data_IF_134736248073
#
_entry.id   IF_134736248073
#
_cell.length_a   1.000
_cell.length_b   1.000
_cell.length_c   1.000
_cell.angle_alpha   90.00
_cell.angle_beta   90.00
_cell.angle_gamma   90.00
#
_symmetry.space_group_name_H-M   'P 1'
#
loop_
_entity.id
_entity.type
_entity.pdbx_description
1 polymer ?
#
# COMPACT_ATOMS: atom_id res chain seq x y z
N UNK A 1 -15.09 13.25 -23.43
CA UNK A 1 -15.42 12.35 -21.74
C UNK A 1 -15.81 11.12 -22.47
N UNK A 2 -14.54 10.43 -23.15
CA UNK A 2 -14.42 9.04 -23.38
C UNK A 2 -14.22 7.84 -22.17
N UNK A 3 -15.83 7.39 -22.11
CA UNK A 3 -15.90 6.32 -21.03
C UNK A 3 -14.82 5.21 -21.26
N UNK A 4 -13.67 5.19 -20.87
CA UNK A 4 -12.72 3.90 -20.84
C UNK A 4 -13.81 2.95 -20.26
N UNK A 5 -14.39 2.14 -21.27
CA UNK A 5 -15.26 0.31 -20.65
C UNK A 5 -13.76 -0.52 -20.44
N UNK A 6 -13.69 0.26 -18.83
CA UNK A 6 -12.89 -2.07 -18.14
C UNK A 6 -13.30 -2.86 -19.24
N UNK A 7 -12.31 -3.55 -19.23
CA UNK A 7 -12.38 -5.01 -19.92
C UNK A 7 -13.11 -5.66 -18.46
N UNK A 8 -14.15 -6.63 -19.06
CA UNK A 8 -15.43 -7.26 -18.09
C UNK A 8 -14.20 -8.33 -17.07
N UNK A 9 -13.29 -8.29 -17.21
CA UNK A 9 -12.42 -8.90 -15.89
C UNK A 9 -11.55 -7.87 -15.11
N UNK A 10 -11.03 -7.04 -15.59
CA UNK A 10 -11.07 -5.77 -14.60
C UNK A 10 -11.91 -5.12 -14.02
N UNK A 11 -13.03 -4.98 -14.15
CA UNK A 11 -13.97 -5.20 -13.42
C UNK A 11 -14.51 -5.32 -12.66
N UNK A 12 -14.22 -7.10 -12.64
CA UNK A 12 -14.81 -8.06 -11.59
C UNK A 12 -13.60 -8.14 -10.12
N UNK A 13 -12.46 -7.88 -10.44
CA UNK A 13 -10.87 -7.60 -9.88
C UNK A 13 -11.35 -6.21 -8.88
N UNK A 14 -11.79 -5.11 -9.38
CA UNK A 14 -12.09 -4.19 -8.90
C UNK A 14 -13.07 -4.66 -7.96
N UNK A 15 -13.80 -5.06 -8.10
CA UNK A 15 -15.41 -5.20 -7.49
C UNK A 15 -14.64 -6.14 -5.86
N UNK A 16 -13.87 -6.48 -6.28
CA UNK A 16 -13.23 -7.76 -5.30
C UNK A 16 -12.45 -7.13 -4.43
N UNK A 17 -11.89 -6.23 -5.13
CA UNK A 17 -10.63 -5.54 -4.22
C UNK A 17 -11.57 -4.35 -2.79
N UNK A 18 -12.75 -4.03 -3.27
CA UNK A 18 -13.41 -3.26 -2.88
C UNK A 18 -14.36 -3.60 -1.69
N UNK A 19 -14.82 -5.10 -2.15
CA UNK A 19 -15.68 -5.40 -0.90
C UNK A 19 -15.03 -6.24 -0.07
N UNK A 20 -13.54 -6.39 -0.14
CA UNK A 20 -12.98 -6.87 0.72
C UNK A 20 -12.14 -5.60 2.15
N UNK A 21 -11.92 -4.64 1.06
CA UNK A 21 -11.81 -3.27 2.23
C UNK A 21 -13.34 -2.65 2.78
N UNK A 22 -14.18 -3.27 2.56
CA UNK A 22 -15.55 -3.09 3.15
C UNK A 22 -15.66 -3.87 4.34
N UNK A 23 -15.09 -5.39 3.98
CA UNK A 23 -15.50 -6.48 4.93
C UNK A 23 -14.39 -5.89 6.39
N UNK A 24 -13.28 -5.49 5.83
CA UNK A 24 -12.28 -4.94 6.65
C UNK A 24 -12.79 -3.75 7.53
N UNK A 25 -13.29 -2.97 6.73
CA UNK A 25 -14.16 -1.68 7.73
C UNK A 25 -14.89 -2.30 8.82
N UNK A 26 -15.98 -3.15 8.66
CA UNK A 26 -17.20 -3.63 8.84
C UNK A 26 -16.70 -4.14 10.21
N UNK A 27 -15.91 -5.21 10.00
CA UNK A 27 -15.02 -6.41 11.16
C UNK A 27 -14.87 -5.01 12.48
N UNK A 28 -14.24 -3.60 12.11
CA UNK A 28 -13.65 -2.41 13.12
C UNK A 28 -15.11 -2.14 13.60
N UNK A 29 -16.26 -1.73 12.98
CA UNK A 29 -17.46 -1.21 13.48
C UNK A 29 -18.18 -2.01 13.66
N UNK A 30 -18.22 -3.51 13.55
CA UNK A 30 -19.38 -4.31 14.21
C UNK A 30 -18.80 -4.88 15.86
N UNK A 31 -17.63 -4.99 15.70
CA UNK A 31 -16.89 -5.85 17.13
C UNK A 31 -16.30 -5.14 18.31
N UNK A 32 -16.94 -4.89 19.12
CA UNK A 32 -15.78 -4.23 20.31
C UNK A 32 -15.01 -4.38 21.11
N UNK A 33 -14.34 -5.83 20.74
CA UNK A 33 -13.47 -6.29 21.54
C UNK A 33 -12.48 -6.63 20.45
N UNK A 34 -11.14 -6.10 20.89
CA UNK A 34 -10.01 -6.10 19.99
C UNK A 34 -9.54 -8.24 19.49
N UNK A 35 -9.51 -8.56 20.61
CA UNK A 35 -9.64 -10.49 20.36
C UNK A 35 -10.26 -10.74 19.32
N UNK A 36 -11.61 -9.85 19.26
CA UNK A 36 -12.42 -10.69 18.54
C UNK A 36 -12.39 -10.11 17.00
N UNK A 37 -11.43 -8.99 16.74
CA UNK A 37 -11.35 -8.45 15.44
C UNK A 37 -10.03 -8.61 14.78
N UNK A 38 -9.18 -8.91 15.82
CA UNK A 38 -7.75 -9.96 15.24
C UNK A 38 -8.36 -11.38 14.79
N UNK A 39 -8.56 -11.70 15.47
CA UNK A 39 -9.12 -13.33 15.20
C UNK A 39 -9.82 -13.18 14.15
N UNK A 40 -10.35 -12.34 13.34
CA UNK A 40 -11.43 -12.24 12.21
C UNK A 40 -10.65 -12.07 11.00
N UNK A 41 -9.80 -10.58 11.51
CA UNK A 41 -8.65 -10.18 10.24
C UNK A 41 -7.72 -11.47 9.97
N UNK A 42 -7.32 -12.74 10.92
CA UNK A 42 -6.26 -13.76 11.19
C UNK A 42 -6.98 -14.52 10.23
N UNK A 43 -7.72 -15.06 10.46
CA UNK A 43 -9.35 -15.89 9.78
C UNK A 43 -8.98 -15.38 7.96
N UNK A 44 -9.65 -14.07 7.96
CA UNK A 44 -10.04 -13.41 6.61
C UNK A 44 -8.41 -13.79 5.44
N UNK A 45 -7.18 -13.51 6.70
CA UNK A 45 -5.97 -13.57 5.68
C UNK A 45 -5.81 -14.78 5.10
N UNK A 46 -6.06 -15.73 5.90
CA UNK A 46 -5.79 -17.27 5.96
C UNK A 46 -6.40 -17.47 4.90
N UNK A 47 -7.15 -17.24 5.35
CA UNK A 47 -8.93 -17.84 4.01
C UNK A 47 -8.58 -17.22 2.52
N UNK A 48 -7.99 -16.36 2.49
CA UNK A 48 -7.44 -15.72 1.04
C UNK A 48 -6.65 -15.83 0.75
N UNK A 49 -5.21 -16.39 1.47
CA UNK A 49 -4.18 -17.13 1.46
C UNK A 49 -4.07 -18.61 0.78
N UNK A 50 -5.26 -19.06 1.71
CA UNK A 50 -5.48 -21.09 0.62
C UNK A 50 -6.15 -20.60 -0.68
N UNK A 51 -7.07 -19.77 -0.96
CA UNK A 51 -7.77 -19.52 -2.18
C UNK A 51 -6.44 -19.28 -3.29
N UNK A 52 -5.56 -18.70 -2.70
CA UNK A 52 -4.47 -17.49 -3.48
C UNK A 52 -3.67 -19.05 -3.54
N UNK A 53 -3.20 -19.83 -2.67
CA UNK A 53 -2.43 -21.10 -2.57
C UNK A 53 -2.68 -22.29 -3.88
N UNK A 54 -4.48 -22.24 -3.92
CA UNK A 54 -4.98 -23.15 -4.61
C UNK A 54 -4.81 -22.53 -6.39
N UNK A 55 -5.54 -21.12 -6.43
CA UNK A 55 -5.46 -20.62 -7.85
C UNK A 55 -4.05 -20.94 -7.85
N UNK A 56 -2.93 -20.79 -7.95
CA UNK A 56 -1.22 -20.70 -8.16
C UNK A 56 -0.63 -22.35 -8.51
N UNK A 57 -1.67 -23.18 -7.46
CA UNK A 57 -1.20 -24.47 -7.36
C UNK A 57 0.58 -24.16 -6.91
N UNK A 58 0.83 -23.28 -5.92
CA UNK A 58 2.06 -23.13 -5.09
C UNK A 58 3.49 -22.83 -6.32
N UNK A 59 3.03 -22.80 -7.77
CA UNK A 59 3.88 -22.25 -8.66
C UNK A 59 3.95 -20.96 -9.20
N UNK A 60 5.03 -20.35 -9.16
CA UNK A 60 5.15 -18.92 -9.46
C UNK A 60 4.88 -18.63 -10.97
N UNK A 61 5.16 -19.68 -11.74
CA UNK A 61 5.00 -19.49 -13.34
C UNK A 61 3.91 -20.37 -13.77
N UNK A 62 2.83 -21.36 -13.55
CA UNK A 62 2.87 -22.81 -13.89
C UNK A 62 1.34 -22.68 -13.37
N UNK A 63 0.99 -22.24 -12.58
CA UNK A 63 -0.72 -22.56 -12.19
C UNK A 63 -1.88 -21.99 -12.61
N UNK A 64 -3.15 -22.10 -12.64
CA UNK A 64 -3.85 -21.94 -13.27
C UNK A 64 -4.33 -20.31 -13.76
N UNK A 65 -4.04 -19.69 -12.84
CA UNK A 65 -3.63 -17.78 -13.25
C UNK A 65 -2.11 -17.67 -12.09
N UNK A 66 -1.33 -17.31 -12.95
CA UNK A 66 -0.06 -16.90 -12.78
C UNK A 66 -0.20 -15.82 -12.11
N UNK A 67 0.77 -15.48 -11.09
CA UNK A 67 0.67 -13.96 -10.15
C UNK A 67 1.20 -13.05 -10.97
N UNK A 68 2.56 -13.16 -11.19
CA UNK A 68 3.40 -12.06 -11.37
C UNK A 68 3.60 -11.85 -13.23
N UNK A 69 2.41 -12.62 -13.90
CA UNK A 69 2.52 -12.27 -15.51
C UNK A 69 1.94 -11.23 -15.72
N UNK A 70 0.70 -11.01 -15.15
CA UNK A 70 -0.18 -9.76 -15.20
C UNK A 70 -0.22 -8.95 -14.16
N UNK A 71 0.05 -7.93 -13.83
CA UNK A 71 -0.03 -7.05 -12.53
C UNK A 71 -1.48 -6.48 -12.09
N UNK A 72 -2.54 -7.47 -12.37
CA UNK A 72 -3.94 -7.49 -12.10
C UNK A 72 -4.47 -8.76 -12.37
N UNK A 73 -3.61 -9.41 -11.97
CA UNK A 73 -4.54 -11.10 -12.20
C UNK A 73 -5.55 -11.08 -10.78
N UNK A 74 -6.58 -11.84 -10.96
CA UNK A 74 -7.31 -11.73 -9.38
C UNK A 74 -6.54 -12.99 -8.42
N UNK A 75 -5.64 -13.80 -8.35
CA UNK A 75 -4.58 -14.42 -7.82
C UNK A 75 -3.83 -13.30 -7.23
N UNK A 76 -3.54 -12.20 -8.17
CA UNK A 76 -2.34 -11.25 -7.42
C UNK A 76 -3.07 -10.43 -6.33
N UNK A 77 -4.55 -10.08 -6.95
CA UNK A 77 -5.49 -9.08 -5.74
C UNK A 77 -5.67 -10.15 -4.96
N UNK A 78 -5.68 -11.10 -4.78
CA UNK A 78 -6.06 -11.74 -3.42
C UNK A 78 -4.86 -12.53 -2.64
N UNK A 79 -4.00 -12.56 -3.34
CA UNK A 79 -2.49 -12.17 -2.77
C UNK A 79 -2.21 -10.86 -1.75
N UNK A 80 -2.13 -10.15 -2.74
CA UNK A 80 -2.03 -8.87 -1.63
C UNK A 80 -3.16 -8.44 -0.56
N UNK A 81 -3.84 -8.80 -0.63
CA UNK A 81 -5.31 -8.61 0.10
C UNK A 81 -5.20 -9.57 1.28
N UNK A 82 -4.79 -10.65 1.36
CA UNK A 82 -3.90 -11.95 2.58
C UNK A 82 -2.67 -10.87 2.88
N UNK A 83 -2.13 -10.18 2.51
CA UNK A 83 -0.56 -9.71 3.04
C UNK A 83 -1.57 -8.28 3.71
N UNK A 84 -2.59 -7.77 2.87
CA UNK A 84 -2.70 -6.57 3.43
C UNK A 84 -3.74 -7.06 5.46
N UNK A 85 -4.73 -7.68 5.40
CA UNK A 85 -5.28 -7.98 6.46
C UNK A 85 -4.22 -8.23 7.59
N UNK A 86 -2.90 -8.96 7.35
CA UNK A 86 -1.87 -9.61 8.28
C UNK A 86 -1.09 -8.40 8.66
N UNK A 87 -0.97 -7.35 8.09
CA UNK A 87 0.00 -6.22 8.20
C UNK A 87 -1.21 -5.36 9.08
N UNK A 88 -1.96 -5.12 8.46
CA UNK A 88 -3.44 -4.36 9.13
C UNK A 88 -3.81 -4.84 9.92
N UNK A 89 -3.99 -6.42 10.47
CA UNK A 89 -3.79 -7.13 12.23
C UNK A 89 -3.06 -6.72 13.05
N UNK A 90 -1.30 -6.64 12.48
CA UNK A 90 0.11 -6.50 13.15
C UNK A 90 -0.07 -4.33 13.37
N UNK A 91 -0.71 -3.67 12.49
CA UNK A 91 -0.73 -2.23 12.70
C UNK A 91 -1.53 -2.01 13.97
N UNK A 92 -2.96 -2.75 14.06
CA UNK A 92 -3.65 -2.78 14.69
C UNK A 92 -3.16 -2.93 16.19
N UNK A 93 -2.64 -4.10 16.35
CA UNK A 93 -2.03 -4.82 17.91
C UNK A 93 -0.65 -3.87 18.25
N UNK A 94 -0.06 -3.28 17.40
CA UNK A 94 0.83 -2.67 17.84
C UNK A 94 0.67 -1.03 18.06
N UNK A 95 -0.51 -0.86 17.22
CA UNK A 95 -0.75 0.99 17.40
C UNK A 95 -1.85 0.90 18.76
N UNK A 96 -3.13 0.83 18.57
CA UNK A 96 -4.46 0.21 19.06
C UNK A 96 -4.31 -0.45 20.46
N UNK A 97 -3.76 -1.13 20.38
CA UNK A 97 -3.80 -2.20 21.33
C UNK A 97 -2.76 -2.04 22.48
N UNK A 98 -1.63 -2.22 22.02
CA UNK A 98 -0.45 -1.80 22.91
C UNK A 98 0.16 -0.64 23.02
N UNK A 99 -0.01 0.26 22.24
CA UNK A 99 0.41 1.41 22.30
C UNK A 99 1.68 2.14 22.03
N UNK A 100 2.59 1.07 21.50
CA UNK A 100 3.78 0.99 21.25
C UNK A 100 4.49 1.76 20.29
N UNK A 101 3.84 2.24 19.31
CA UNK A 101 3.74 3.47 18.44
C UNK A 101 2.85 4.19 18.02
N UNK A 102 2.97 5.46 17.93
CA UNK A 102 2.10 6.52 17.28
C UNK A 102 1.84 6.40 16.25
N UNK A 103 2.54 5.69 15.55
CA UNK A 103 2.26 5.57 13.74
C UNK A 103 2.59 6.51 12.62
N UNK A 104 4.09 7.79 13.56
CA UNK A 104 4.53 8.36 13.00
C UNK A 104 6.44 7.74 12.05
N UNK A 105 6.42 7.66 10.97
CA UNK A 105 6.23 8.99 10.15
C UNK A 105 5.19 8.82 9.29
N UNK A 106 4.64 7.60 9.33
CA UNK A 106 3.43 6.82 8.09
C UNK A 106 2.45 7.83 8.24
N UNK A 107 1.88 8.37 9.55
CA UNK A 107 0.40 9.03 9.33
C UNK A 107 0.79 10.60 8.52
N UNK A 108 1.99 11.14 8.83
CA UNK A 108 2.50 12.49 8.43
C UNK A 108 2.46 12.86 6.64
N UNK A 109 2.72 11.85 6.21
CA UNK A 109 2.64 11.41 4.66
C UNK A 109 1.14 11.34 3.78
N UNK A 110 0.22 10.26 4.63
CA UNK A 110 -0.87 9.47 4.62
C UNK A 110 -1.89 10.79 4.16
N UNK A 111 -1.72 11.97 5.53
CA UNK A 111 -2.92 12.98 5.29
C UNK A 111 -2.95 13.64 4.18
N UNK A 112 -1.31 13.66 3.37
CA UNK A 112 -0.87 14.65 2.29
C UNK A 112 -0.92 14.22 1.35
N UNK A 113 -1.57 13.21 0.96
CA UNK A 113 -0.59 12.14 0.02
C UNK A 113 -0.73 12.87 -1.47
N UNK A 114 -1.59 13.39 -1.51
CA UNK A 114 -1.86 14.09 -2.57
C UNK A 114 -0.67 14.94 -3.23
N UNK A 115 -1.08 15.97 -2.45
CA UNK A 115 0.11 16.93 -2.36
C UNK A 115 1.54 16.88 -2.31
N UNK A 116 2.07 15.49 -1.52
CA UNK A 116 3.39 14.95 -1.86
C UNK A 116 3.67 14.31 -3.13
N UNK A 117 2.82 13.77 -3.72
CA UNK A 117 2.78 13.19 -5.41
C UNK A 117 2.82 14.01 -6.14
N UNK A 118 1.79 14.94 -6.09
CA UNK A 118 1.83 16.38 -6.85
C UNK A 118 3.11 17.18 -7.16
N UNK A 119 3.27 17.78 -5.69
CA UNK A 119 4.75 18.44 -5.19
C UNK A 119 6.67 17.48 -6.08
N UNK A 120 6.02 15.48 -5.51
CA UNK A 120 7.21 14.97 -6.12
C UNK A 120 7.43 15.05 -7.77
N UNK A 121 5.84 14.86 -8.50
CA UNK A 121 6.25 15.43 -10.18
C UNK A 121 6.12 16.32 -10.22
N UNK A 122 6.22 17.47 -9.82
CA UNK A 122 6.39 18.92 -9.89
C UNK A 122 8.12 19.13 -9.47
N UNK A 123 8.65 19.02 -8.82
CA UNK A 123 10.02 19.12 -8.23
C UNK A 123 10.89 18.47 -8.85
N UNK A 124 10.42 16.92 -8.93
CA UNK A 124 11.23 16.08 -9.18
C UNK A 124 12.24 15.96 -10.27
N UNK A 125 11.48 16.86 -11.00
CA UNK A 125 12.48 17.11 -12.56
C UNK A 125 13.69 18.31 -12.25
N UNK A 126 13.65 19.33 -11.42
CA UNK A 126 14.61 20.00 -10.95
C UNK A 126 15.88 19.68 -9.77
N UNK A 127 15.01 18.35 -9.15
CA UNK A 127 15.57 18.27 -7.80
C UNK A 127 16.76 16.72 -7.70
N UNK A 128 16.06 15.90 -8.89
CA UNK A 128 16.39 14.78 -9.64
C UNK A 128 17.70 14.70 -10.54
N UNK A 129 17.39 16.08 -11.17
CA UNK A 129 18.40 16.67 -11.86
C UNK A 129 19.95 17.48 -11.34
N UNK A 130 19.63 18.21 -10.18
CA UNK A 130 20.78 18.36 -9.56
C UNK A 130 21.40 17.66 -8.79
N UNK A 131 20.84 16.18 -8.18
CA UNK A 131 21.49 15.28 -7.20
C UNK A 131 21.96 14.15 -8.11
N UNK A 132 21.01 13.75 -9.41
CA UNK A 132 21.29 12.28 -9.98
C UNK A 132 21.93 12.15 -11.30
N UNK A 133 22.11 13.45 -12.05
CA UNK A 133 23.23 13.21 -13.26
C UNK A 133 24.59 13.14 -12.95
N UNK A 134 24.93 13.51 -12.04
CA UNK A 134 26.72 13.02 -12.06
C UNK A 134 27.02 11.44 -11.05
N UNK A 135 25.81 11.26 -10.71
CA UNK A 135 26.67 9.84 -9.67
C UNK A 135 25.71 8.26 -10.43
N UNK A 136 24.79 8.24 -11.44
CA UNK A 136 23.78 7.15 -11.89
C UNK A 136 25.04 6.65 -12.67
N UNK A 137 25.59 7.34 -13.25
CA UNK A 137 26.79 7.19 -14.28
C UNK A 137 28.06 6.01 -14.28
N UNK A 138 28.36 6.29 -12.27
CA UNK A 138 29.41 5.76 -11.91
C UNK A 138 29.29 3.80 -10.91
N UNK A 139 28.43 4.02 -10.18
CA UNK A 139 28.17 2.63 -9.31
C UNK A 139 26.91 2.48 -8.83
N UNK A 140 26.20 1.01 -9.10
CA UNK A 140 24.85 1.12 -8.40
C UNK A 140 24.84 0.97 -6.97
N UNK A 141 25.95 0.62 -6.03
CA UNK A 141 26.19 1.17 -4.50
C UNK A 141 25.78 2.50 -3.77
N UNK A 142 26.31 3.46 -4.80
CA UNK A 142 25.77 4.55 -4.90
C UNK A 142 24.24 5.21 -4.72
N UNK A 143 23.65 4.79 -5.54
CA UNK A 143 22.12 4.49 -6.20
C UNK A 143 20.97 4.73 -4.07
N UNK A 144 21.33 3.81 -3.66
CA UNK A 144 20.55 3.57 -2.59
C UNK A 144 20.34 4.52 -1.57
N UNK A 145 21.64 5.09 -0.89
CA UNK A 145 21.47 5.97 -0.43
C UNK A 145 20.99 7.67 -0.91
N UNK A 146 20.90 7.92 -1.94
CA UNK A 146 20.59 8.85 -2.74
C UNK A 146 19.15 8.66 -2.67
N UNK A 147 19.10 7.41 -2.91
CA UNK A 147 17.13 7.59 -2.71
C UNK A 147 16.29 7.32 -1.41
N UNK A 148 17.04 6.84 -0.33
CA UNK A 148 16.85 6.94 1.25
C UNK A 148 16.59 8.37 1.55
N UNK A 149 17.74 9.36 0.78
CA UNK A 149 17.66 10.68 1.17
C UNK A 149 16.65 11.30 0.54
N UNK A 150 16.19 11.41 -0.78
CA UNK A 150 15.35 12.10 -1.19
C UNK A 150 14.06 11.37 -0.74
N UNK A 151 13.35 10.23 -0.22
CA UNK A 151 12.53 9.88 0.52
C UNK A 151 12.51 10.43 1.96
N UNK A 152 13.44 10.49 2.53
CA UNK A 152 14.05 11.23 4.38
C UNK A 152 13.31 12.77 3.84
N UNK A 153 13.65 13.54 2.72
CA UNK A 153 13.53 14.89 2.32
C UNK A 153 11.72 14.87 2.26
N UNK A 154 10.90 13.82 1.55
CA UNK A 154 9.48 14.18 1.33
C UNK A 154 8.96 13.51 2.88
N UNK A 155 9.70 12.99 3.51
CA UNK A 155 8.96 13.12 5.06
C UNK A 155 9.44 14.09 6.00
N UNK A 156 10.20 14.44 5.75
CA UNK A 156 10.37 15.71 6.68
C UNK A 156 9.60 16.95 5.83
N UNK A 157 9.63 17.00 4.73
CA UNK A 157 8.29 18.02 3.91
C UNK A 157 6.95 17.85 4.09
N UNK A 158 6.94 16.44 4.41
CA UNK A 158 5.33 15.93 4.98
C UNK A 158 5.05 16.34 6.53
N UNK A 159 5.91 16.58 7.23
CA UNK A 159 6.30 16.70 8.69
C UNK A 159 5.87 18.29 8.71
N UNK A 160 6.67 19.13 7.74
CA UNK A 160 7.18 20.46 7.60
C UNK A 160 5.09 20.79 7.55
N UNK A 161 4.54 20.00 6.38
CA UNK A 161 2.95 20.73 6.26
C UNK A 161 2.05 19.86 7.46
N UNK A 162 2.47 19.01 8.18
CA UNK A 162 1.69 19.02 9.20
C UNK A 162 1.53 19.66 10.38
N UNK A 163 2.42 20.29 10.67
CA UNK A 163 3.11 21.43 11.48
C UNK A 163 2.40 22.53 11.24
N UNK A 164 2.28 23.12 9.95
CA UNK A 164 1.31 24.30 9.33
C UNK A 164 -0.25 23.99 9.18
N UNK A 165 -0.71 22.70 9.37
CA UNK A 165 -1.98 22.10 9.44
C UNK A 165 -2.85 22.55 8.11
N UNK A 166 -1.69 22.38 7.14
CA UNK A 166 -1.96 22.37 5.07
C UNK A 166 -2.39 20.96 4.93
N UNK A 167 -3.82 20.40 5.01
CA UNK A 167 -4.15 20.03 4.40
C UNK A 167 -4.79 19.73 3.39
N UNK A 168 -4.30 19.24 1.78
CA UNK A 168 -5.26 19.02 0.50
C UNK A 168 -6.15 18.00 0.65
N UNK A 169 -6.93 18.10 0.66
CA UNK A 169 -8.25 17.16 0.72
C UNK A 169 -8.86 17.36 -0.80
N UNK A 170 -9.19 16.54 -1.86
CA UNK A 170 -9.48 16.15 -2.90
C UNK A 170 -10.80 15.57 -2.66
#
# INVERSE_FOLDING_TARGET
MSTYKLTPTCQEIYKTTCFLGLQAGKILRTFPDWKSRVKRFIIWGVVLGVITAILCEGKKDGGFIPINKNLWSLSFVLCLSCFAFFMFAFCYVTIDVYNIWSGAPFYYPGMNAILLYMGHECVSQPLATFLNMQVRRRSHELCLPFNCLDTAIWILLSYFLFKHNIFLSV
#
